data_IF_815083301134
#
_entry.id   IF_815083301134
#
_cell.length_a   1.000
_cell.length_b   1.000
_cell.length_c   1.000
_cell.angle_alpha   90.00
_cell.angle_beta   90.00
_cell.angle_gamma   90.00
#
_symmetry.space_group_name_H-M   'P 1'
#
loop_
_entity.id
_entity.type
_entity.pdbx_description
1 polymer ?
#
# COMPACT_ATOMS: atom_id res chain seq x y z
N UNK A 1 4.90 55.64 -10.23
CA UNK A 1 3.82 54.63 -11.25
C UNK A 1 4.53 54.19 -13.02
N UNK A 2 5.41 55.38 -12.93
CA UNK A 2 6.04 54.75 -14.50
C UNK A 2 6.81 53.40 -14.54
N UNK A 3 7.45 53.17 -13.51
CA UNK A 3 8.32 52.33 -13.23
C UNK A 3 7.78 51.57 -13.08
N UNK A 4 6.59 51.12 -12.64
CA UNK A 4 6.04 49.98 -12.44
C UNK A 4 5.22 49.19 -13.45
N UNK A 5 4.63 50.56 -14.26
CA UNK A 5 4.16 50.48 -15.72
C UNK A 5 4.96 49.73 -16.74
N UNK A 6 6.20 50.21 -16.66
CA UNK A 6 7.59 49.78 -17.75
C UNK A 6 7.76 48.17 -17.32
N UNK A 7 7.68 47.54 -15.81
CA UNK A 7 7.95 46.45 -15.37
C UNK A 7 6.99 45.88 -16.13
N UNK A 8 5.47 46.12 -15.59
CA UNK A 8 4.34 45.65 -16.15
C UNK A 8 4.71 45.00 -18.01
N UNK A 9 5.01 45.92 -18.75
CA UNK A 9 5.62 45.97 -19.98
C UNK A 9 6.50 44.75 -20.27
N UNK A 10 7.62 45.01 -19.55
CA UNK A 10 8.23 44.05 -19.72
C UNK A 10 8.20 42.56 -19.57
N UNK A 11 7.74 42.67 -18.23
CA UNK A 11 7.08 40.86 -18.03
C UNK A 11 6.26 40.80 -18.56
N UNK A 12 5.52 41.11 -19.04
CA UNK A 12 4.49 40.73 -20.62
C UNK A 12 4.48 40.15 -21.55
N UNK A 13 5.76 40.15 -22.16
CA UNK A 13 6.59 39.99 -23.14
C UNK A 13 7.18 38.82 -22.60
N UNK A 14 7.47 38.23 -21.16
CA UNK A 14 8.08 37.03 -20.84
C UNK A 14 7.13 36.05 -21.18
N UNK A 15 7.15 35.53 -22.44
CA UNK A 15 6.25 33.85 -21.85
C UNK A 15 6.50 33.20 -21.94
N UNK A 16 6.27 33.20 -20.54
CA UNK A 16 7.16 32.00 -19.41
C UNK A 16 6.06 30.80 -19.88
N UNK A 17 4.64 30.90 -19.61
CA UNK A 17 3.43 30.32 -19.81
C UNK A 17 4.09 28.92 -20.36
N UNK A 18 4.67 30.19 -21.65
CA UNK A 18 5.17 28.89 -23.13
C UNK A 18 5.91 27.66 -22.91
N UNK A 19 6.89 28.36 -22.02
CA UNK A 19 8.25 27.52 -22.31
C UNK A 19 8.67 26.13 -20.81
N UNK A 20 6.94 26.62 -19.91
CA UNK A 20 7.12 25.54 -18.81
C UNK A 20 6.02 24.87 -18.78
N UNK A 21 5.73 23.69 -18.93
CA UNK A 21 4.37 22.74 -18.92
C UNK A 21 3.82 22.59 -17.41
N UNK A 22 2.32 23.15 -17.92
CA UNK A 22 2.08 23.39 -16.30
C UNK A 22 2.43 25.06 -15.30
N UNK A 23 3.02 25.15 -16.43
CA UNK A 23 2.85 27.18 -15.16
C UNK A 23 1.89 28.06 -15.45
N UNK A 24 1.86 28.34 -14.39
CA UNK A 24 0.83 29.92 -13.96
C UNK A 24 0.41 30.28 -15.65
N UNK A 25 -0.87 30.49 -15.97
CA UNK A 25 -0.63 31.60 -17.22
C UNK A 25 -0.84 33.17 -16.57
N UNK A 26 0.54 33.36 -15.64
CA UNK A 26 0.46 34.90 -15.18
C UNK A 26 2.05 34.82 -14.49
N UNK A 27 2.37 35.86 -14.86
CA UNK A 27 3.48 36.52 -14.38
C UNK A 27 3.85 37.33 -13.35
N UNK A 28 4.02 37.08 -12.05
CA UNK A 28 4.04 37.80 -10.41
C UNK A 28 5.12 38.61 -10.66
N UNK A 29 4.52 39.84 -10.72
CA UNK A 29 5.54 41.14 -10.48
C UNK A 29 5.61 41.44 -8.84
N UNK A 30 7.04 40.81 -8.17
CA UNK A 30 6.84 41.64 -6.93
C UNK A 30 7.59 42.77 -6.64
N UNK A 31 6.71 43.42 -5.44
CA UNK A 31 7.20 44.88 -4.90
C UNK A 31 7.47 44.64 -3.31
N UNK A 32 8.68 45.38 -2.93
CA UNK A 32 9.16 44.88 -1.68
C UNK A 32 8.65 45.52 -0.41
N UNK A 33 7.07 46.55 -0.74
CA UNK A 33 6.66 46.65 0.11
C UNK A 33 5.14 46.86 -0.19
N UNK A 34 3.81 46.28 0.78
CA UNK A 34 2.29 46.74 0.52
C UNK A 34 2.23 47.86 0.13
N UNK A 35 2.93 49.15 1.29
CA UNK A 35 2.35 50.38 0.94
C UNK A 35 3.04 51.16 -0.67
N UNK A 36 3.95 50.42 -1.22
CA UNK A 36 4.50 50.52 -2.60
C UNK A 36 3.46 50.40 -3.90
N UNK A 37 2.66 49.01 -3.57
CA UNK A 37 1.44 48.44 -4.63
C UNK A 37 0.18 49.49 -3.97
N UNK A 38 0.17 49.85 -2.64
CA UNK A 38 -1.10 50.20 -2.63
C UNK A 38 -0.63 51.94 -3.41
N UNK A 39 0.40 53.01 -2.65
CA UNK A 39 0.39 53.71 -3.74
C UNK A 39 0.40 53.86 -4.96
N UNK A 40 1.05 52.58 -5.76
CA UNK A 40 0.81 52.68 -7.14
C UNK A 40 -0.69 52.55 -7.94
N UNK A 41 -1.19 52.05 -6.50
CA UNK A 41 -2.64 51.58 -7.87
C UNK A 41 -3.85 52.75 -7.29
N UNK A 42 -2.94 53.70 -6.23
CA UNK A 42 -3.86 54.90 -5.64
C UNK A 42 -3.83 55.92 -6.76
N UNK A 43 -2.45 55.64 -7.35
CA UNK A 43 -1.63 57.13 -8.18
C UNK A 43 -2.18 56.79 -9.71
N UNK A 44 -2.43 55.36 -10.45
CA UNK A 44 -2.98 55.18 -11.27
C UNK A 44 -4.26 53.86 -11.48
N UNK A 45 -5.00 53.84 -10.89
CA UNK A 45 -6.32 53.17 -10.99
C UNK A 45 -6.40 52.16 -11.69
N UNK A 46 -6.42 52.63 -13.39
CA UNK A 46 -6.11 51.18 -14.24
C UNK A 46 -4.68 50.62 -14.20
N UNK A 47 -3.94 50.75 -13.40
CA UNK A 47 -2.76 49.86 -13.54
C UNK A 47 -2.90 48.51 -13.25
N UNK A 48 -4.38 48.01 -12.32
CA UNK A 48 -4.44 47.07 -12.26
C UNK A 48 -4.83 46.26 -12.65
N UNK A 49 -6.05 46.68 -13.39
CA UNK A 49 -6.60 45.87 -15.01
C UNK A 49 -5.45 45.94 -16.21
N UNK A 50 -4.84 46.70 -16.42
CA UNK A 50 -3.51 46.96 -17.19
C UNK A 50 -2.85 46.02 -16.89
N UNK A 51 -2.35 45.47 -16.06
CA UNK A 51 -2.08 44.28 -15.14
C UNK A 51 -2.01 43.07 -15.60
N UNK A 52 -2.97 43.10 -15.03
CA UNK A 52 -3.99 41.80 -15.39
C UNK A 52 -4.72 41.56 -16.66
N UNK A 53 -4.71 42.28 -17.74
CA UNK A 53 -4.84 42.00 -19.04
C UNK A 53 -3.40 41.60 -19.60
N UNK A 54 -2.72 42.13 -19.26
CA UNK A 54 -1.21 41.51 -19.43
C UNK A 54 -1.01 40.19 -18.40
N UNK A 55 -1.84 39.80 -18.39
CA UNK A 55 -1.41 38.03 -17.54
C UNK A 55 0.03 38.53 -16.22
N UNK A 56 0.45 40.09 -15.73
CA UNK A 56 0.94 40.37 -14.97
C UNK A 56 0.42 40.55 -13.48
N UNK A 57 0.88 39.29 -12.38
CA UNK A 57 0.02 39.72 -10.95
C UNK A 57 0.88 41.09 -10.16
N UNK A 58 0.43 42.14 -9.89
CA UNK A 58 1.36 42.90 -8.32
C UNK A 58 0.85 41.95 -7.54
N UNK A 59 2.01 42.11 -6.59
CA UNK A 59 1.96 41.40 -5.00
C UNK A 59 3.23 42.11 -4.42
N UNK A 60 2.58 42.42 -3.10
CA UNK A 60 3.17 42.83 -1.82
C UNK A 60 3.95 41.10 -1.27
N UNK A 61 4.75 41.53 -0.24
CA UNK A 61 5.58 40.19 0.47
C UNK A 61 4.21 39.63 0.85
N UNK A 62 3.06 39.81 1.51
CA UNK A 62 1.90 39.35 1.94
C UNK A 62 1.61 38.48 1.15
N UNK A 63 0.72 38.74 0.04
CA UNK A 63 0.73 38.03 -1.11
C UNK A 63 0.83 37.12 -2.06
N UNK A 64 2.16 37.57 -1.83
CA UNK A 64 3.10 36.69 -2.58
C UNK A 64 3.51 35.32 -1.81
N UNK A 65 3.34 35.62 -0.55
CA UNK A 65 3.59 34.37 1.04
C UNK A 65 2.15 33.41 0.85
N UNK A 66 1.43 34.42 0.76
CA UNK A 66 -0.01 33.38 0.57
C UNK A 66 -0.10 32.62 -0.73
N UNK A 67 0.35 33.44 -1.56
CA UNK A 67 0.12 32.58 -3.27
C UNK A 67 1.64 31.51 -2.80
N UNK A 68 2.45 31.07 -2.37
CA UNK A 68 3.54 30.18 -2.53
C UNK A 68 3.06 29.08 -1.41
N UNK A 69 2.26 29.56 -0.42
CA UNK A 69 1.45 28.65 0.78
C UNK A 69 1.00 27.69 0.05
N UNK A 70 -0.33 28.58 -0.89
CA UNK A 70 -1.46 28.00 -1.67
C UNK A 70 -0.73 26.76 -2.76
N UNK A 71 0.35 27.25 -3.45
CA UNK A 71 1.17 26.38 -4.32
C UNK A 71 1.66 25.28 -3.19
N UNK A 72 2.37 25.33 -2.49
CA UNK A 72 2.82 24.32 -1.42
C UNK A 72 1.85 23.43 -0.93
N UNK A 73 0.75 24.00 -0.84
CA UNK A 73 -0.52 23.03 -0.55
C UNK A 73 -0.93 22.45 -1.41
N UNK A 74 -1.00 22.45 -2.50
CA UNK A 74 -2.15 21.86 -3.89
C UNK A 74 -0.32 20.64 -3.95
N UNK A 75 0.49 21.06 -3.96
CA UNK A 75 1.79 19.88 -3.89
C UNK A 75 1.74 18.88 -3.24
N UNK A 76 1.50 19.34 -1.79
CA UNK A 76 1.48 18.27 -0.60
C UNK A 76 0.49 17.18 -0.94
N UNK A 77 -0.88 17.83 -1.42
CA UNK A 77 -2.04 16.91 -1.34
C UNK A 77 -2.10 16.06 -2.85
N UNK A 78 -1.49 16.73 -3.91
CA UNK A 78 -1.16 15.67 -5.04
C UNK A 78 -0.25 14.75 -4.71
N UNK A 79 0.85 15.11 -3.43
CA UNK A 79 1.59 13.98 -3.12
C UNK A 79 0.85 12.87 -2.55
N UNK A 80 0.10 13.43 -1.78
CA UNK A 80 -0.95 12.52 -0.38
C UNK A 80 -1.72 11.45 -1.29
N UNK A 81 -2.43 12.10 -2.26
CA UNK A 81 -3.26 11.15 -3.45
C UNK A 81 -2.46 10.44 -3.69
N UNK A 82 -1.29 10.74 -4.31
CA UNK A 82 -1.01 9.16 -4.93
C UNK A 82 0.10 8.51 -4.11
N UNK A 83 0.38 8.94 -3.16
CA UNK A 83 0.82 7.47 -1.87
C UNK A 83 -0.51 7.24 -1.12
N UNK A 84 -1.60 7.61 -1.04
CA UNK A 84 -2.39 6.77 -1.19
C UNK A 84 -2.88 5.52 -2.11
N UNK A 85 -2.94 6.00 -3.24
CA UNK A 85 -2.92 5.45 -4.44
C UNK A 85 -2.13 3.98 -4.76
N UNK A 86 -0.88 4.42 -4.43
CA UNK A 86 0.28 3.15 -4.39
C UNK A 86 -0.07 2.07 -3.25
N UNK A 87 -0.55 2.73 -1.66
CA UNK A 87 -0.76 2.08 -0.93
C UNK A 87 -1.75 1.29 -0.91
N UNK A 88 -3.03 1.49 -1.47
CA UNK A 88 -4.11 0.88 -1.93
C UNK A 88 -3.76 -0.26 -3.27
N UNK A 89 -3.68 -0.27 -3.95
CA UNK A 89 -2.85 -1.33 -5.16
C UNK A 89 -1.58 -2.42 -4.33
N UNK A 90 -0.43 -1.72 -3.02
CA UNK A 90 -0.22 -2.85 -2.60
C UNK A 90 -0.89 -3.33 -1.71
N UNK A 91 -1.96 -3.25 -1.18
CA UNK A 91 -3.13 -3.94 -0.20
C UNK A 91 -3.81 -4.87 -1.51
N UNK A 92 -4.41 -4.39 -2.84
CA UNK A 92 -4.51 -5.33 -3.38
C UNK A 92 -3.84 -6.49 -3.62
N UNK A 93 -2.71 -6.23 -4.14
CA UNK A 93 -1.61 -7.56 -4.10
C UNK A 93 -1.23 -8.22 -3.08
N UNK A 94 -1.60 -7.68 -1.85
CA UNK A 94 -1.17 -8.49 -1.04
C UNK A 94 -2.21 -9.38 -0.86
N UNK A 95 -3.87 -9.38 -0.57
CA UNK A 95 -4.96 -10.08 -0.40
C UNK A 95 -4.94 -11.07 -1.44
N UNK A 96 -4.54 -10.61 -2.85
CA UNK A 96 -4.69 -11.64 -3.86
C UNK A 96 -3.07 -12.71 -3.35
N UNK A 97 -2.15 -12.45 -3.20
CA UNK A 97 -1.60 -13.35 -2.53
C UNK A 97 -1.69 -14.15 -1.38
N UNK A 98 -2.32 -13.74 -0.55
CA UNK A 98 -2.93 -14.46 0.84
C UNK A 98 -3.80 -15.49 0.36
N UNK A 99 -4.96 -14.87 -0.65
CA UNK A 99 -5.85 -16.12 -1.29
C UNK A 99 -5.22 -17.27 -2.03
N UNK A 100 -4.25 -17.09 -2.68
CA UNK A 100 -3.24 -17.99 -3.44
C UNK A 100 -2.64 -18.87 -2.50
N UNK A 101 -2.26 -18.29 -1.77
CA UNK A 101 -1.01 -19.09 -0.44
C UNK A 101 -2.50 -19.71 0.65
N UNK A 102 -3.53 -19.59 0.85
CA UNK A 102 -4.80 -19.87 1.24
C UNK A 102 -4.75 -21.13 0.11
N UNK A 103 -5.19 -21.08 -0.79
CA UNK A 103 -5.21 -22.18 -1.85
C UNK A 103 -4.40 -23.17 -1.52
N UNK A 104 -3.22 -22.85 -1.78
CA UNK A 104 -2.38 -24.28 -1.48
C UNK A 104 -2.42 -24.55 0.36
N UNK A 105 -2.37 -23.93 1.45
CA UNK A 105 -2.61 -24.07 2.23
C UNK A 105 -3.81 -25.07 2.49
N UNK A 106 -4.97 -25.12 1.78
CA UNK A 106 -5.49 -25.71 1.87
C UNK A 106 -5.61 -27.08 0.91
N UNK A 107 -5.25 -27.35 0.20
CA UNK A 107 -4.72 -28.33 -0.89
C UNK A 107 -3.45 -29.34 0.26
N UNK A 108 -2.26 -28.92 0.74
CA UNK A 108 -1.62 -29.39 1.59
C UNK A 108 -2.49 -30.11 2.57
N UNK A 109 -3.51 -28.94 3.55
CA UNK A 109 -4.28 -29.77 3.95
C UNK A 109 -4.98 -31.04 3.96
N UNK A 110 -5.42 -30.96 2.85
CA UNK A 110 -6.01 -32.17 1.54
C UNK A 110 -5.13 -33.51 2.01
N UNK A 111 -4.20 -33.19 1.53
CA UNK A 111 -3.03 -34.31 0.89
C UNK A 111 -2.40 -34.78 2.55
N UNK A 112 -2.57 -34.13 3.69
CA UNK A 112 -1.96 -34.82 4.78
C UNK A 112 -3.43 -35.36 5.52
N UNK A 113 -4.26 -34.73 5.48
CA UNK A 113 -5.42 -35.85 6.18
C UNK A 113 -6.07 -37.12 5.27
N UNK A 114 -5.18 -37.02 3.72
CA UNK A 114 -5.35 -38.47 2.90
C UNK A 114 -4.17 -39.08 2.99
N UNK A 115 -2.77 -38.61 3.64
CA UNK A 115 -1.60 -39.48 4.19
C UNK A 115 -2.09 -40.20 5.48
N UNK A 116 -2.56 -39.38 5.95
CA UNK A 116 -3.36 -40.24 7.65
C UNK A 116 -4.20 -41.39 7.70
N UNK A 117 -4.87 -40.89 6.63
CA UNK A 117 -5.51 -41.87 6.60
C UNK A 117 -5.22 -43.36 5.89
N UNK A 118 -4.46 -42.77 4.72
CA UNK A 118 -3.56 -43.91 4.28
C UNK A 118 -2.78 -45.05 5.98
N UNK A 119 -2.11 -44.17 6.15
CA UNK A 119 -1.29 -44.73 7.46
C UNK A 119 -2.46 -45.65 8.27
N UNK A 120 -3.33 -44.82 9.07
CA UNK A 120 -4.71 -45.66 9.60
C UNK A 120 -4.65 -47.57 8.94
N UNK A 121 -5.03 -46.81 7.49
CA UNK A 121 -5.70 -48.35 7.05
C UNK A 121 -4.38 -49.29 7.11
N UNK A 122 -3.21 -48.88 6.94
CA UNK A 122 -2.05 -49.86 6.82
C UNK A 122 -1.96 -50.32 8.07
N UNK A 123 -1.61 -49.31 8.94
CA UNK A 123 -1.78 -49.90 10.87
C UNK A 123 -2.90 -50.87 11.12
N UNK A 124 -3.76 -50.92 10.39
CA UNK A 124 -5.30 -51.58 11.16
C UNK A 124 -4.84 -52.75 10.26
N UNK A 125 -4.41 -52.83 8.91
CA UNK A 125 -4.28 -53.68 7.70
C UNK A 125 -3.07 -54.90 8.25
N UNK A 126 -2.25 -53.92 9.42
CA UNK A 126 -0.50 -55.30 9.67
C UNK A 126 -1.41 -55.44 11.44
N UNK A 127 -2.59 -55.25 11.68
CA UNK A 127 -2.75 -55.84 13.35
C UNK A 127 -3.78 -57.33 12.85
N UNK A 128 -4.77 -56.71 12.33
CA UNK A 128 -5.73 -57.49 11.39
C UNK A 128 -4.93 -59.05 10.90
N UNK A 129 -3.87 -58.69 9.90
CA UNK A 129 -3.24 -60.17 9.30
C UNK A 129 -2.31 -60.43 9.84
N UNK A 130 -1.23 -59.71 10.11
CA UNK A 130 -0.03 -60.16 11.31
C UNK A 130 0.00 -60.64 12.64
N UNK A 131 -1.05 -60.40 12.84
CA UNK A 131 -1.53 -60.84 14.96
C UNK A 131 -2.09 -62.27 14.20
N UNK A 132 -2.82 -62.50 13.84
CA UNK A 132 -3.19 -63.65 13.18
C UNK A 132 -2.85 -64.59 12.83
N UNK A 133 -1.65 -64.39 11.51
CA UNK A 133 -1.03 -65.00 11.35
C UNK A 133 0.38 -65.75 12.22
N UNK A 134 0.92 -64.67 13.30
CA UNK A 134 1.30 -64.90 14.05
C UNK A 134 0.99 -65.71 14.78
N UNK A 135 -0.35 -65.98 15.59
CA UNK A 135 -0.82 -66.25 16.49
C UNK A 135 -0.65 -68.28 15.65
N UNK A 136 -1.56 -68.54 14.71
CA UNK A 136 -1.15 -69.32 13.89
C UNK A 136 -0.44 -70.01 13.30
N UNK A 137 1.26 -69.69 13.01
CA UNK A 137 2.35 -70.13 13.42
C UNK A 137 2.93 -70.36 14.87
N UNK A 138 2.51 -69.85 15.98
CA UNK A 138 2.57 -70.08 17.23
C UNK A 138 1.47 -71.59 17.54
N UNK A 139 0.40 -71.79 16.78
CA UNK A 139 -0.07 -72.67 17.25
C UNK A 139 0.66 -74.24 16.54
N UNK A 140 1.66 -73.86 15.89
CA UNK A 140 2.19 -75.06 14.83
C UNK A 140 3.87 -75.57 15.37
N UNK A 141 4.27 -74.26 15.94
CA UNK A 141 5.44 -74.57 16.82
C UNK A 141 5.94 -74.02 18.41
N UNK A 142 6.38 -75.06 18.82
CA UNK A 142 6.21 -75.35 20.58
C UNK A 142 7.75 -74.37 21.10
N UNK A 143 8.25 -73.65 20.19
CA UNK A 143 9.66 -73.67 20.00
C UNK A 143 9.57 -71.78 19.16
N UNK A 144 9.06 -70.91 19.36
CA UNK A 144 9.81 -69.58 19.33
C UNK A 144 9.61 -68.84 20.42
N UNK A 145 10.20 -67.97 20.88
CA UNK A 145 10.37 -67.13 22.26
C UNK A 145 10.16 -65.87 21.55
N UNK A 146 9.51 -65.04 22.37
CA UNK A 146 9.30 -63.57 22.75
C UNK A 146 8.77 -62.52 20.83
N UNK A 147 7.27 -62.49 21.49
CA UNK A 147 6.17 -61.57 20.55
C UNK A 147 6.96 -60.58 20.05
N UNK A 148 6.80 -59.70 19.04
CA UNK A 148 7.20 -58.38 18.99
C UNK A 148 6.35 -57.81 20.04
N UNK A 149 7.41 -56.55 20.61
CA UNK A 149 6.55 -55.36 21.71
C UNK A 149 5.71 -54.56 20.79
N UNK A 150 4.34 -54.33 21.70
CA UNK A 150 3.33 -53.90 21.36
C UNK A 150 3.99 -52.28 20.83
N UNK A 151 3.53 -51.89 19.80
CA UNK A 151 3.99 -50.30 19.72
C UNK A 151 2.69 -49.72 20.23
N UNK A 152 3.65 -49.04 21.22
CA UNK A 152 2.48 -47.72 22.27
C UNK A 152 1.14 -46.67 21.49
N UNK A 153 0.42 -47.58 22.00
CA UNK A 153 -1.13 -46.98 21.60
C UNK A 153 -1.23 -45.69 21.52
N UNK A 154 -0.49 -44.50 21.31
CA UNK A 154 -0.77 -43.16 21.19
C UNK A 154 -1.40 -42.64 19.80
N UNK A 155 -1.98 -42.52 19.46
CA UNK A 155 -3.23 -41.81 18.81
C UNK A 155 -2.98 -40.54 19.56
N UNK A 156 -1.73 -39.77 19.61
CA UNK A 156 -2.30 -38.47 20.42
C UNK A 156 -3.11 -37.59 19.69
N UNK A 157 -4.27 -37.50 20.26
CA UNK A 157 -5.30 -36.47 19.80
C UNK A 157 -4.91 -35.22 20.05
N UNK A 158 -5.20 -34.11 19.03
CA UNK A 158 -4.68 -32.22 18.94
C UNK A 158 -5.31 -32.45 20.22
N UNK A 159 -4.51 -31.51 21.49
CA UNK A 159 -5.46 -30.53 22.53
C UNK A 159 -6.25 -29.76 21.72
N UNK A 160 -7.36 -29.88 21.46
CA UNK A 160 -8.45 -28.38 21.36
C UNK A 160 -8.32 -28.04 22.16
N UNK A 161 -7.97 -26.63 22.88
CA UNK A 161 -7.95 -26.03 24.14
C UNK A 161 -9.65 -26.00 24.00
N UNK A 162 -9.93 -26.41 25.07
CA UNK A 162 -11.35 -26.24 26.08
C UNK A 162 -10.87 -26.01 27.41
N UNK A 163 -10.34 -24.69 27.17
CA UNK A 163 -10.32 -23.23 28.06
C UNK A 163 -11.74 -22.67 27.56
N UNK A 164 -13.16 -22.60 27.69
CA UNK A 164 -13.97 -22.22 27.65
C UNK A 164 -15.53 -22.91 28.70
N UNK A 165 -15.60 -23.07 29.85
CA UNK A 165 -16.06 -22.73 30.71
C UNK A 165 -16.08 -22.24 31.94
#
# INVERSE_FOLDING_TARGET
>A
VEAVRRHINDLSKRSYSDIVEGALQAVILFMPSEALVTASFDASPQLFDDAMEKGVIVVGPTALHTLLRAVSHVWSQQSLEQDAQEILDLGRTLVDRINILGGHLGKLGDSLRQTVANYNRAIGSFEQRLAVSARNINSFERVVKDAPEQLEEAVRTPLLDQDQQ
#
